data_IF_123338466683
#
_entry.id   IF_123338466683
#
_cell.length_a   1.000
_cell.length_b   1.000
_cell.length_c   1.000
_cell.angle_alpha   90.00
_cell.angle_beta   90.00
_cell.angle_gamma   90.00
#
_symmetry.space_group_name_H-M   'P 1'
#
loop_
_entity.id
_entity.type
_entity.pdbx_description
1 polymer ?
#
# COMPACT_ATOMS: atom_id res chain seq x y z
N UNK A 1 -23.03 -6.95 -8.59
CA UNK A 1 -23.00 -6.43 -7.61
C UNK A 1 -22.18 -5.94 -6.58
N UNK A 2 -21.14 -6.65 -7.11
CA UNK A 2 -19.48 -6.75 -6.55
C UNK A 2 -18.35 -5.52 -6.80
N UNK A 3 -19.35 -4.65 -7.25
CA UNK A 3 -18.32 -3.32 -8.17
C UNK A 3 -18.39 -2.19 -7.26
N UNK A 4 -19.10 -2.00 -6.30
CA UNK A 4 -18.65 -0.81 -5.61
C UNK A 4 -18.01 -0.89 -4.26
N UNK A 5 -17.78 -2.08 -3.40
CA UNK A 5 -16.83 -2.22 -2.38
C UNK A 5 -15.75 -2.22 -2.67
N UNK A 6 -15.07 -3.08 -3.56
CA UNK A 6 -13.54 -2.57 -3.99
C UNK A 6 -13.20 -1.41 -3.91
N UNK A 7 -13.58 -0.62 -4.72
CA UNK A 7 -13.28 1.10 -4.99
C UNK A 7 -12.93 1.91 -3.23
N UNK A 8 -13.90 1.36 -2.25
CA UNK A 8 -14.41 2.17 -1.01
C UNK A 8 -12.62 1.68 -0.13
N UNK A 9 -12.48 -0.13 -0.14
CA UNK A 9 -11.46 -0.22 0.43
C UNK A 9 -9.95 0.16 -0.12
N UNK A 10 -9.90 -0.20 -1.26
CA UNK A 10 -8.49 0.52 -2.11
C UNK A 10 -8.28 2.23 -1.69
N UNK A 11 -9.55 3.04 -1.21
CA UNK A 11 -9.04 3.97 -0.57
C UNK A 11 -8.79 4.13 0.95
N UNK A 12 -9.73 3.66 1.28
CA UNK A 12 -8.97 3.42 2.75
C UNK A 12 -7.31 2.99 3.32
N UNK A 13 -7.15 1.64 2.49
CA UNK A 13 -5.67 1.15 2.36
C UNK A 13 -4.76 2.59 1.66
N UNK A 14 -5.30 2.96 0.63
CA UNK A 14 -4.56 3.80 0.11
C UNK A 14 -4.17 5.17 1.13
N UNK A 15 -5.35 5.93 2.05
CA UNK A 15 -4.96 6.88 2.84
C UNK A 15 -4.31 6.64 3.97
N UNK A 16 -4.46 5.27 4.56
CA UNK A 16 -3.44 4.44 5.64
C UNK A 16 -2.13 4.44 5.20
N UNK A 17 -1.91 4.14 3.70
CA UNK A 17 -0.43 3.90 3.88
C UNK A 17 0.26 5.26 3.42
N UNK A 18 -0.41 5.92 3.09
CA UNK A 18 -0.26 7.68 3.00
C UNK A 18 0.08 8.58 3.96
N UNK A 19 -0.60 8.38 5.11
CA UNK A 19 -0.54 8.54 6.70
C UNK A 19 0.63 8.11 7.30
N UNK A 20 1.40 6.74 7.16
CA UNK A 20 2.29 5.68 6.92
C UNK A 20 3.43 6.90 6.42
N UNK A 21 3.54 7.16 5.21
CA UNK A 21 4.45 8.19 4.46
C UNK A 21 5.00 8.86 4.90
N UNK A 22 3.49 9.99 5.58
CA UNK A 22 3.71 11.35 6.23
C UNK A 22 4.74 11.25 7.42
N UNK A 23 4.60 9.66 8.32
CA UNK A 23 5.35 9.80 9.73
C UNK A 23 7.22 9.47 9.17
N UNK A 24 8.03 9.45 7.95
CA UNK A 24 9.06 8.92 7.07
C UNK A 24 9.44 10.18 7.87
N UNK A 25 10.83 9.94 8.97
CA UNK A 25 11.39 11.41 9.00
C UNK A 25 12.09 11.87 8.15
N UNK A 26 12.77 11.52 7.10
CA UNK A 26 13.60 11.82 5.96
C UNK A 26 12.46 12.70 5.01
N UNK A 27 13.08 13.68 4.65
CA UNK A 27 12.59 14.53 3.46
C UNK A 27 12.30 13.59 2.14
N UNK A 28 13.46 13.07 2.15
CA UNK A 28 13.51 12.80 0.37
C UNK A 28 12.74 11.25 0.71
N UNK A 29 12.69 10.72 1.70
CA UNK A 29 12.22 9.16 1.65
C UNK A 29 10.45 9.22 1.52
N UNK A 30 10.48 10.34 2.38
CA UNK A 30 8.91 10.45 2.65
C UNK A 30 8.05 10.92 0.97
N UNK A 31 8.98 11.78 0.21
CA UNK A 31 8.59 12.18 -0.84
C UNK A 31 8.22 10.73 -1.25
N UNK A 32 9.84 10.18 -1.66
CA UNK A 32 9.44 8.67 -2.47
C UNK A 32 8.51 7.62 -2.28
N UNK A 33 8.30 7.63 -0.82
CA UNK A 33 7.20 6.68 -0.43
C UNK A 33 6.00 7.13 -1.04
N UNK A 34 5.79 8.13 -0.92
CA UNK A 34 4.86 9.22 -1.66
C UNK A 34 4.52 8.65 -3.28
N UNK A 35 5.23 8.84 -3.85
CA UNK A 35 5.29 8.63 -5.36
C UNK A 35 5.54 7.09 -5.59
N UNK A 36 6.02 6.13 -4.85
CA UNK A 36 6.13 4.96 -5.06
C UNK A 36 4.67 4.43 -4.74
N UNK A 37 4.18 4.91 -3.56
CA UNK A 37 2.85 4.78 -3.71
C UNK A 37 1.86 5.03 -4.43
N UNK A 38 2.04 5.92 -4.98
CA UNK A 38 0.96 7.02 -6.27
C UNK A 38 1.46 5.57 -7.69
N UNK A 39 2.53 5.42 -7.92
CA UNK A 39 3.24 4.39 -9.04
C UNK A 39 2.78 3.08 -8.96
N UNK A 40 2.31 2.41 -7.56
CA UNK A 40 2.17 0.66 -7.80
C UNK A 40 0.83 0.74 -6.74
N UNK A 41 0.28 1.76 -6.27
CA UNK A 41 -0.73 1.40 -5.66
C UNK A 41 -1.86 0.16 -5.74
N UNK A 42 -1.92 0.29 -7.46
CA UNK A 42 -2.76 -0.65 -7.70
C UNK A 42 -2.00 -2.28 -7.46
N UNK A 43 -0.84 -2.01 -7.77
CA UNK A 43 -0.04 -3.58 -7.42
C UNK A 43 -0.14 -4.05 -6.18
N UNK A 44 0.12 -3.26 -5.34
CA UNK A 44 0.23 -3.28 -4.18
C UNK A 44 -1.39 -3.96 -3.27
N UNK A 45 -2.28 -3.27 -3.91
CA UNK A 45 -3.84 -3.74 -3.49
C UNK A 45 -4.10 -4.81 -3.69
N UNK A 46 -3.74 -5.17 -5.18
CA UNK A 46 -3.99 -6.55 -5.68
C UNK A 46 -3.25 -7.84 -5.12
N UNK A 47 -1.82 -7.60 -4.78
CA UNK A 47 -1.40 -8.35 -4.02
C UNK A 47 -1.73 -8.50 -2.64
N UNK A 48 -1.91 -7.27 -1.58
CA UNK A 48 -3.02 -7.52 -0.49
C UNK A 48 -4.15 -8.18 -0.82
N UNK A 49 -5.11 -8.34 -1.72
CA UNK A 49 -6.12 -8.98 -1.46
C UNK A 49 -5.98 -10.91 -1.90
N UNK A 50 -4.50 -10.88 -2.31
CA UNK A 50 -4.28 -12.26 -3.02
C UNK A 50 -3.69 -12.97 -1.42
N UNK A 51 -3.39 -12.13 -0.55
CA UNK A 51 -2.80 -12.65 0.39
C UNK A 51 -3.33 -12.35 2.09
N UNK A 52 -4.67 -12.83 1.58
CA UNK A 52 -5.33 -12.39 3.12
C UNK A 52 -4.71 -13.17 4.48
N UNK A 53 -4.11 -12.87 5.80
CA UNK A 53 -3.16 -13.38 6.88
C UNK A 53 -1.95 -13.81 6.83
N UNK A 54 -1.27 -13.65 5.44
CA UNK A 54 0.21 -13.16 5.65
C UNK A 54 1.19 -11.48 6.55
N UNK A 55 1.77 -11.87 7.10
CA UNK A 55 2.62 -10.91 8.37
C UNK A 55 2.93 -9.93 7.39
N UNK A 56 2.74 -8.98 7.66
CA UNK A 56 3.42 -7.77 7.08
C UNK A 56 4.72 -7.68 6.39
N UNK A 57 5.76 -8.75 7.03
CA UNK A 57 7.38 -8.60 6.74
C UNK A 57 7.25 -9.75 5.55
N UNK A 58 6.12 -10.87 5.61
CA UNK A 58 6.47 -11.66 4.55
C UNK A 58 5.92 -11.30 3.36
N UNK A 59 4.96 -10.26 3.33
CA UNK A 59 4.18 -9.27 2.35
C UNK A 59 5.19 -8.89 1.90
N UNK A 60 6.03 -7.62 2.79
CA UNK A 60 7.30 -7.48 2.14
C UNK A 60 8.22 -7.98 1.36
N UNK A 61 8.34 -8.83 1.91
CA UNK A 61 9.56 -9.85 1.08
C UNK A 61 9.00 -10.28 -0.62
N UNK A 62 7.63 -10.61 -0.16
CA UNK A 62 7.12 -10.81 -1.67
C UNK A 62 7.25 -9.95 -2.62
N UNK A 63 6.61 -8.64 -2.27
CA UNK A 63 6.89 -7.47 -3.09
C UNK A 63 8.21 -7.12 -3.46
N UNK A 64 9.09 -7.32 -2.77
CA UNK A 64 10.71 -7.20 -2.79
C UNK A 64 10.97 -5.76 -2.58
N UNK A 65 10.08 -4.93 -1.52
CA UNK A 65 10.72 -4.24 -0.72
C UNK A 65 11.21 -4.29 0.74
N UNK A 66 11.27 -5.57 1.01
CA UNK A 66 12.06 -6.24 2.23
C UNK A 66 12.70 -7.27 1.84
#
# INVERSE_FOLDING_TARGET
MFRNHVSHIAGQLGDSISVGCDQVPNELQRKACRLTLDDHFKLFFQNFLQQPGTSVEDFCKDMGYC
#
